data_IF_729523535253
#
_entry.id   IF_729523535253
#
_cell.length_a   1.000
_cell.length_b   1.000
_cell.length_c   1.000
_cell.angle_alpha   90.00
_cell.angle_beta   90.00
_cell.angle_gamma   90.00
#
_symmetry.space_group_name_H-M   'P 1'
#
loop_
_entity.id
_entity.type
_entity.pdbx_description
1 polymer ?
2 non-polymer ?
3 water ?
#
# COMPACT_ATOMS: atom_id res chain seq x y z
N UNK A 1 11.71 -3.51 25.44
CA UNK A 1 13.11 -3.97 25.19
C UNK A 1 13.15 -5.07 24.14
N UNK A 2 13.79 -4.81 23.00
CA UNK A 2 13.86 -5.79 21.93
C UNK A 2 15.22 -6.48 21.91
N UNK A 3 15.25 -7.75 21.51
CA UNK A 3 16.54 -8.47 21.45
C UNK A 3 17.43 -7.81 20.42
N UNK A 4 18.74 -7.89 20.60
CA UNK A 4 19.69 -7.29 19.66
C UNK A 4 19.71 -7.95 18.30
N UNK A 5 19.37 -9.23 18.27
CA UNK A 5 19.35 -9.98 17.02
C UNK A 5 18.26 -11.04 17.07
N UNK A 6 17.72 -11.36 15.90
CA UNK A 6 16.66 -12.36 15.76
C UNK A 6 16.87 -13.13 14.46
N UNK A 7 16.54 -14.41 14.47
CA UNK A 7 16.66 -15.26 13.28
C UNK A 7 15.56 -16.30 13.37
N UNK A 8 14.46 -16.06 12.67
CA UNK A 8 13.32 -16.99 12.73
C UNK A 8 13.61 -18.40 12.21
N UNK A 9 14.73 -18.58 11.52
CA UNK A 9 15.08 -19.91 11.02
C UNK A 9 15.39 -20.84 12.20
N UNK A 10 15.90 -20.25 13.29
CA UNK A 10 16.24 -21.00 14.50
C UNK A 10 14.99 -21.47 15.22
N UNK A 11 13.87 -20.78 14.96
CA UNK A 11 12.60 -21.11 15.59
C UNK A 11 11.74 -22.03 14.74
N UNK A 12 12.33 -22.53 13.65
CA UNK A 12 11.65 -23.45 12.75
C UNK A 12 10.45 -22.90 12.02
N UNK A 13 10.43 -21.59 11.77
CA UNK A 13 9.31 -20.96 11.09
C UNK A 13 9.61 -20.53 9.67
N UNK A 14 10.72 -21.00 9.11
CA UNK A 14 11.11 -20.63 7.76
C UNK A 14 11.37 -21.86 6.90
N UNK A 15 10.66 -21.95 5.78
CA UNK A 15 10.81 -23.10 4.88
C UNK A 15 12.03 -22.94 3.98
N UNK A 16 12.26 -23.95 3.16
CA UNK A 16 13.38 -23.94 2.25
C UNK A 16 13.27 -22.77 1.26
N UNK A 17 14.41 -22.27 0.80
CA UNK A 17 14.43 -21.18 -0.16
C UNK A 17 13.86 -21.67 -1.49
N UNK A 18 12.98 -20.89 -2.09
CA UNK A 18 12.37 -21.27 -3.36
C UNK A 18 13.03 -20.57 -4.53
N UNK A 19 12.79 -21.09 -5.73
CA UNK A 19 13.34 -20.53 -6.96
C UNK A 19 12.18 -20.15 -7.89
N UNK A 20 11.96 -18.84 -8.05
CA UNK A 20 10.86 -18.36 -8.89
C UNK A 20 11.10 -18.48 -10.40
N UNK A 21 12.36 -18.61 -10.80
CA UNK A 21 12.66 -18.74 -12.21
C UNK A 21 12.37 -17.45 -12.97
N UNK A 22 11.87 -17.57 -14.20
CA UNK A 22 11.58 -16.41 -15.04
C UNK A 22 10.22 -15.76 -14.75
N UNK A 23 9.48 -16.31 -13.80
CA UNK A 23 8.17 -15.78 -13.44
C UNK A 23 8.33 -14.77 -12.30
N UNK A 24 7.84 -13.55 -12.52
CA UNK A 24 7.94 -12.51 -11.50
C UNK A 24 6.95 -12.73 -10.37
N UNK A 25 7.18 -13.79 -9.60
CA UNK A 25 6.30 -14.15 -8.49
C UNK A 25 6.89 -13.83 -7.12
N UNK A 26 7.84 -12.91 -7.06
CA UNK A 26 8.47 -12.54 -5.80
C UNK A 26 7.42 -12.16 -4.75
N UNK A 27 6.40 -11.44 -5.20
CA UNK A 27 5.33 -11.01 -4.30
C UNK A 27 4.60 -12.21 -3.70
N UNK A 28 4.38 -13.23 -4.51
CA UNK A 28 3.69 -14.43 -4.05
C UNK A 28 4.54 -15.19 -3.03
N UNK A 29 5.83 -15.36 -3.33
CA UNK A 29 6.70 -16.06 -2.41
C UNK A 29 6.86 -15.29 -1.10
N UNK A 30 6.93 -13.98 -1.19
CA UNK A 30 7.05 -13.15 0.00
C UNK A 30 5.83 -13.39 0.89
N UNK A 31 4.65 -13.38 0.29
CA UNK A 31 3.41 -13.59 1.02
C UNK A 31 3.30 -14.97 1.67
N UNK A 32 3.56 -16.04 0.91
CA UNK A 32 3.45 -17.38 1.50
C UNK A 32 4.50 -17.55 2.60
N UNK A 33 5.67 -16.95 2.41
CA UNK A 33 6.72 -17.04 3.40
C UNK A 33 6.28 -16.46 4.74
N UNK A 34 5.62 -15.32 4.70
CA UNK A 34 5.14 -14.68 5.92
C UNK A 34 4.06 -15.51 6.60
N UNK A 35 3.16 -16.06 5.80
CA UNK A 35 2.08 -16.89 6.34
C UNK A 35 2.59 -18.24 6.84
N UNK A 36 3.62 -18.78 6.18
CA UNK A 36 4.19 -20.06 6.58
C UNK A 36 4.66 -20.00 8.03
N UNK A 37 5.22 -18.85 8.42
CA UNK A 37 5.70 -18.68 9.78
C UNK A 37 4.52 -18.64 10.76
N UNK A 38 3.47 -17.93 10.39
CA UNK A 38 2.28 -17.82 11.25
C UNK A 38 1.60 -19.18 11.39
N UNK A 39 1.65 -19.98 10.33
CA UNK A 39 1.05 -21.31 10.36
C UNK A 39 1.81 -22.18 11.35
N UNK A 40 3.13 -22.07 11.32
CA UNK A 40 3.99 -22.83 12.22
C UNK A 40 3.69 -22.44 13.68
N UNK A 41 3.64 -21.14 13.92
CA UNK A 41 3.37 -20.63 15.26
C UNK A 41 2.02 -21.07 15.80
N UNK A 42 1.04 -21.17 14.91
CA UNK A 42 -0.31 -21.56 15.31
C UNK A 42 -0.56 -23.06 15.42
N UNK A 43 0.00 -23.83 14.48
CA UNK A 43 -0.23 -25.28 14.46
C UNK A 43 0.95 -26.17 14.81
N UNK A 44 2.16 -25.62 14.77
CA UNK A 44 3.32 -26.43 15.08
C UNK A 44 3.89 -27.12 13.86
N UNK A 45 3.22 -27.03 12.71
CA UNK A 45 3.75 -27.66 11.50
C UNK A 45 4.32 -26.60 10.56
N UNK A 46 5.46 -26.93 9.96
CA UNK A 46 6.12 -26.05 9.00
C UNK A 46 5.74 -26.61 7.64
N UNK A 47 4.98 -25.86 6.86
CA UNK A 47 4.54 -26.32 5.55
C UNK A 47 4.69 -25.25 4.47
N UNK A 48 5.35 -25.58 3.37
CA UNK A 48 5.51 -24.63 2.28
C UNK A 48 4.12 -24.42 1.69
N UNK A 49 3.73 -23.16 1.51
CA UNK A 49 2.42 -22.84 0.95
C UNK A 49 2.52 -22.57 -0.54
N UNK A 50 1.41 -22.72 -1.25
CA UNK A 50 1.39 -22.56 -2.70
C UNK A 50 1.49 -21.16 -3.28
N UNK A 51 2.68 -20.79 -3.73
CA UNK A 51 2.88 -19.49 -4.36
C UNK A 51 2.13 -19.50 -5.69
N UNK A 52 2.07 -20.68 -6.32
CA UNK A 52 1.39 -20.83 -7.61
C UNK A 52 -0.09 -20.49 -7.47
N UNK A 53 -0.66 -20.91 -6.34
CA UNK A 53 -2.06 -20.68 -6.02
C UNK A 53 -2.33 -19.17 -6.08
N UNK A 54 -1.38 -18.39 -5.57
CA UNK A 54 -1.52 -16.93 -5.58
C UNK A 54 -1.37 -16.38 -6.99
N UNK A 55 -0.33 -16.85 -7.70
CA UNK A 55 -0.09 -16.40 -9.06
C UNK A 55 -1.32 -16.65 -9.94
N UNK A 56 -1.92 -17.82 -9.78
CA UNK A 56 -3.09 -18.21 -10.58
C UNK A 56 -4.45 -17.68 -10.15
N UNK A 57 -4.62 -17.46 -8.85
CA UNK A 57 -5.93 -17.02 -8.34
C UNK A 57 -6.04 -15.59 -7.83
N UNK A 58 -4.99 -15.07 -7.21
CA UNK A 58 -5.03 -13.69 -6.71
C UNK A 58 -4.60 -12.85 -7.89
N UNK A 59 -5.51 -12.71 -8.86
CA UNK A 59 -5.22 -11.99 -10.09
C UNK A 59 -5.81 -10.58 -10.24
N UNK A 60 -6.48 -10.31 -11.36
CA UNK A 60 -7.06 -8.99 -11.64
C UNK A 60 -7.85 -8.34 -10.51
N UNK A 61 -8.75 -9.11 -9.90
CA UNK A 61 -9.57 -8.57 -8.82
C UNK A 61 -8.72 -8.05 -7.67
N UNK A 62 -7.48 -8.52 -7.59
CA UNK A 62 -6.58 -8.09 -6.51
C UNK A 62 -5.47 -7.17 -7.01
N UNK A 63 -5.63 -6.67 -8.23
CA UNK A 63 -4.65 -5.78 -8.80
C UNK A 63 -3.34 -6.45 -9.15
N UNK A 64 -3.31 -7.78 -9.14
CA UNK A 64 -2.09 -8.52 -9.45
C UNK A 64 -2.05 -8.98 -10.91
N UNK A 65 -0.82 -9.24 -11.39
CA UNK A 65 -0.62 -9.65 -12.77
C UNK A 65 0.20 -10.93 -12.92
N UNK A 66 0.03 -11.86 -11.97
CA UNK A 66 0.75 -13.12 -12.05
C UNK A 66 2.25 -13.03 -12.17
N UNK A 67 2.81 -13.61 -13.23
CA UNK A 67 4.25 -13.59 -13.44
C UNK A 67 4.78 -12.21 -13.78
N UNK A 68 3.89 -11.24 -13.89
CA UNK A 68 4.29 -9.88 -14.19
C UNK A 68 4.19 -8.95 -12.98
N UNK A 69 4.04 -9.54 -11.79
CA UNK A 69 3.97 -8.72 -10.59
C UNK A 69 2.70 -8.76 -9.78
N UNK A 70 2.81 -8.39 -8.52
CA UNK A 70 1.66 -8.38 -7.63
C UNK A 70 2.00 -7.77 -6.29
N UNK A 71 1.02 -7.73 -5.38
CA UNK A 71 1.23 -7.17 -4.05
C UNK A 71 1.08 -8.27 -2.99
N UNK A 72 1.89 -8.19 -1.94
CA UNK A 72 1.77 -9.17 -0.86
C UNK A 72 0.50 -8.89 -0.07
N UNK A 73 0.16 -7.62 0.12
CA UNK A 73 -1.05 -7.29 0.88
C UNK A 73 -2.33 -7.81 0.22
N UNK A 74 -2.48 -7.60 -1.09
CA UNK A 74 -3.67 -8.07 -1.77
C UNK A 74 -3.65 -9.59 -1.85
N UNK A 75 -2.46 -10.17 -1.80
CA UNK A 75 -2.34 -11.63 -1.81
C UNK A 75 -2.93 -12.12 -0.51
N UNK A 76 -2.60 -11.43 0.59
CA UNK A 76 -3.13 -11.81 1.89
C UNK A 76 -4.65 -11.69 1.87
N UNK A 77 -5.18 -10.59 1.34
CA UNK A 77 -6.62 -10.41 1.30
C UNK A 77 -7.30 -11.51 0.50
N UNK A 78 -6.65 -11.99 -0.55
CA UNK A 78 -7.22 -13.06 -1.36
C UNK A 78 -7.39 -14.31 -0.50
N UNK A 79 -6.33 -14.65 0.24
CA UNK A 79 -6.37 -15.83 1.10
C UNK A 79 -7.52 -15.68 2.08
N UNK A 80 -7.71 -14.47 2.60
CA UNK A 80 -8.79 -14.19 3.53
C UNK A 80 -10.14 -14.39 2.85
N UNK A 81 -10.35 -13.70 1.73
CA UNK A 81 -11.60 -13.80 0.98
C UNK A 81 -11.87 -15.23 0.51
N UNK A 82 -10.83 -15.90 0.04
CA UNK A 82 -10.94 -17.26 -0.47
C UNK A 82 -11.11 -18.29 0.65
N UNK A 83 -10.87 -17.86 1.88
CA UNK A 83 -10.97 -18.72 3.05
C UNK A 83 -9.95 -19.85 3.01
N UNK A 84 -8.79 -19.56 2.44
CA UNK A 84 -7.74 -20.56 2.39
C UNK A 84 -6.75 -20.47 1.25
N UNK A 85 -5.65 -21.21 1.39
CA UNK A 85 -4.61 -21.29 0.40
C UNK A 85 -4.10 -22.73 0.47
N UNK A 86 -3.86 -23.34 -0.70
CA UNK A 86 -3.38 -24.72 -0.74
C UNK A 86 -1.91 -24.86 -0.39
N UNK A 87 -1.50 -26.09 -0.13
CA UNK A 87 -0.11 -26.34 0.20
C UNK A 87 0.66 -26.34 -1.10
N UNK A 88 1.95 -26.06 -1.02
CA UNK A 88 2.80 -26.07 -2.20
C UNK A 88 2.81 -27.48 -2.78
N UNK A 89 2.79 -28.48 -1.90
CA UNK A 89 2.82 -29.87 -2.31
C UNK A 89 1.62 -30.26 -3.20
N UNK A 90 0.44 -29.75 -2.86
CA UNK A 90 -0.77 -30.07 -3.63
C UNK A 90 -0.98 -29.17 -4.85
N UNK A 91 -0.35 -28.01 -4.83
CA UNK A 91 -0.48 -27.03 -5.91
C UNK A 91 0.93 -26.51 -6.17
N UNK A 92 1.78 -27.34 -6.82
CA UNK A 92 3.17 -27.01 -7.13
C UNK A 92 3.42 -25.81 -8.03
N UNK A 93 4.56 -25.16 -7.81
CA UNK A 93 4.98 -23.98 -8.56
C UNK A 93 5.51 -24.38 -9.94
N UNK A 94 4.97 -23.76 -10.98
CA UNK A 94 5.36 -24.04 -12.36
C UNK A 94 6.01 -22.85 -13.05
N UNK A 95 6.16 -21.74 -12.34
CA UNK A 95 6.79 -20.54 -12.90
C UNK A 95 6.10 -20.04 -14.17
N UNK A 96 4.78 -20.06 -14.19
CA UNK A 96 4.01 -19.59 -15.33
C UNK A 96 2.60 -19.27 -14.88
N UNK A 97 1.88 -18.47 -15.65
CA UNK A 97 0.52 -18.13 -15.31
C UNK A 97 -0.38 -19.28 -15.74
N UNK A 98 -1.25 -19.72 -14.83
CA UNK A 98 -2.16 -20.82 -15.10
C UNK A 98 -3.56 -20.44 -14.69
N UNK A 99 -4.54 -21.24 -15.09
CA UNK A 99 -5.92 -20.98 -14.71
C UNK A 99 -5.94 -21.27 -13.21
N UNK A 100 -6.78 -20.56 -12.47
CA UNK A 100 -6.87 -20.79 -11.04
C UNK A 100 -7.37 -22.21 -10.79
N UNK A 101 -6.61 -22.98 -10.02
CA UNK A 101 -6.97 -24.36 -9.71
C UNK A 101 -7.07 -24.60 -8.22
N UNK A 102 -7.45 -23.58 -7.46
CA UNK A 102 -7.60 -23.71 -6.02
C UNK A 102 -8.67 -24.73 -5.69
N UNK A 103 -8.44 -25.50 -4.63
CA UNK A 103 -9.42 -26.47 -4.15
C UNK A 103 -9.31 -26.51 -2.64
N UNK A 104 -10.44 -26.32 -1.96
CA UNK A 104 -10.46 -26.33 -0.51
C UNK A 104 -10.01 -27.66 0.09
N UNK A 105 -10.02 -28.72 -0.71
CA UNK A 105 -9.62 -30.04 -0.20
C UNK A 105 -8.11 -30.13 -0.03
N UNK A 106 -7.39 -29.15 -0.57
CA UNK A 106 -5.94 -29.10 -0.47
C UNK A 106 -5.51 -27.94 0.43
N UNK A 107 -6.46 -27.33 1.10
CA UNK A 107 -6.14 -26.22 1.97
C UNK A 107 -5.15 -26.58 3.05
N UNK A 108 -4.16 -25.71 3.24
CA UNK A 108 -3.13 -25.93 4.25
C UNK A 108 -3.05 -24.77 5.24
N UNK A 109 -3.69 -23.65 4.92
CA UNK A 109 -3.67 -22.50 5.80
C UNK A 109 -4.78 -21.51 5.49
N UNK A 110 -5.07 -20.66 6.46
CA UNK A 110 -6.08 -19.61 6.31
C UNK A 110 -5.43 -18.32 6.81
N UNK A 111 -6.13 -17.20 6.61
CA UNK A 111 -5.65 -15.90 7.04
C UNK A 111 -6.88 -15.13 7.50
N UNK A 112 -6.77 -14.45 8.63
CA UNK A 112 -7.89 -13.69 9.15
C UNK A 112 -7.73 -12.19 8.93
N UNK A 113 -6.49 -11.76 8.74
CA UNK A 113 -6.19 -10.35 8.52
C UNK A 113 -4.72 -10.15 8.25
N UNK A 114 -4.34 -8.90 7.96
CA UNK A 114 -2.96 -8.55 7.72
C UNK A 114 -2.75 -7.12 8.20
N UNK A 115 -1.50 -6.79 8.52
CA UNK A 115 -1.17 -5.46 9.01
C UNK A 115 -0.05 -4.83 8.18
N UNK A 116 -0.25 -3.59 7.77
CA UNK A 116 0.74 -2.84 7.01
C UNK A 116 1.40 -1.88 7.97
N UNK A 117 2.73 -1.96 8.09
CA UNK A 117 3.47 -1.09 9.00
C UNK A 117 3.60 0.33 8.44
N UNK A 118 3.81 1.33 9.31
CA UNK A 118 3.94 2.71 8.85
C UNK A 118 5.17 2.89 7.96
N UNK A 119 5.02 3.71 6.92
CA UNK A 119 6.07 3.96 5.95
C UNK A 119 7.44 4.37 6.49
N UNK A 120 8.47 3.61 6.10
CA UNK A 120 9.84 3.91 6.47
C UNK A 120 10.33 3.82 7.90
N UNK A 121 9.52 3.28 8.80
CA UNK A 121 9.94 3.18 10.20
C UNK A 121 10.62 1.86 10.48
N UNK A 122 11.94 1.88 10.51
CA UNK A 122 12.73 0.67 10.76
C UNK A 122 12.59 0.18 12.19
N UNK A 123 12.35 1.11 13.12
CA UNK A 123 12.19 0.72 14.51
C UNK A 123 10.90 -0.08 14.67
N UNK A 124 9.86 0.31 13.92
CA UNK A 124 8.59 -0.41 14.00
C UNK A 124 8.76 -1.77 13.33
N UNK A 125 9.54 -1.81 12.25
CA UNK A 125 9.78 -3.06 11.54
C UNK A 125 10.53 -4.01 12.48
N UNK A 126 11.50 -3.48 13.23
CA UNK A 126 12.28 -4.31 14.14
C UNK A 126 11.36 -4.93 15.18
N UNK A 127 10.45 -4.13 15.71
CA UNK A 127 9.52 -4.60 16.72
C UNK A 127 8.63 -5.72 16.18
N UNK A 128 8.15 -5.54 14.95
CA UNK A 128 7.28 -6.55 14.32
C UNK A 128 8.03 -7.85 14.07
N UNK A 129 9.27 -7.75 13.61
CA UNK A 129 10.05 -8.96 13.33
C UNK A 129 10.38 -9.71 14.62
N UNK A 130 10.64 -8.96 15.68
CA UNK A 130 10.96 -9.57 16.97
C UNK A 130 9.73 -10.16 17.67
N UNK A 131 8.61 -9.46 17.62
CA UNK A 131 7.40 -9.93 18.32
C UNK A 131 6.30 -10.62 17.52
N UNK A 132 6.20 -10.33 16.21
CA UNK A 132 5.15 -10.94 15.40
C UNK A 132 5.63 -12.09 14.53
N UNK A 133 6.73 -11.89 13.83
CA UNK A 133 7.27 -12.91 12.97
C UNK A 133 7.83 -12.31 11.70
N UNK A 134 8.23 -13.14 10.73
CA UNK A 134 8.78 -12.67 9.46
C UNK A 134 7.83 -11.66 8.83
N UNK A 135 8.39 -10.61 8.26
CA UNK A 135 7.58 -9.56 7.65
C UNK A 135 7.85 -9.43 6.15
N UNK A 136 6.78 -9.38 5.36
CA UNK A 136 6.91 -9.22 3.93
C UNK A 136 7.27 -7.76 3.66
N UNK A 137 8.23 -7.53 2.77
CA UNK A 137 8.65 -6.18 2.45
C UNK A 137 9.03 -6.07 0.99
N UNK A 138 9.15 -4.82 0.53
CA UNK A 138 9.56 -4.56 -0.82
C UNK A 138 10.90 -3.85 -0.76
N UNK A 139 11.79 -4.13 -1.71
CA UNK A 139 13.08 -3.47 -1.75
C UNK A 139 13.42 -3.03 -3.17
N UNK A 140 14.37 -2.11 -3.26
CA UNK A 140 14.84 -1.64 -4.56
C UNK A 140 15.97 -2.60 -4.93
N UNK A 141 15.68 -3.51 -5.86
CA UNK A 141 16.67 -4.49 -6.31
C UNK A 141 17.03 -4.24 -7.77
N UNK A 142 16.90 -2.99 -8.19
CA UNK A 142 17.17 -2.59 -9.57
C UNK A 142 18.66 -2.50 -9.92
N UNK A 143 19.51 -2.54 -8.91
CA UNK A 143 20.94 -2.40 -9.15
C UNK A 143 21.76 -3.67 -9.32
N UNK A 144 22.78 -3.61 -10.19
CA UNK A 144 23.67 -4.74 -10.48
C UNK A 144 24.19 -5.39 -9.20
N UNK A 145 24.55 -4.55 -8.23
CA UNK A 145 25.09 -5.05 -6.97
C UNK A 145 24.16 -6.04 -6.29
N UNK A 146 22.85 -5.86 -6.45
CA UNK A 146 21.89 -6.77 -5.83
C UNK A 146 21.98 -8.14 -6.47
N UNK A 147 21.96 -8.17 -7.80
CA UNK A 147 22.06 -9.42 -8.55
C UNK A 147 23.38 -10.12 -8.28
N UNK A 148 24.44 -9.34 -8.09
CA UNK A 148 25.78 -9.88 -7.87
C UNK A 148 26.14 -10.13 -6.40
N UNK A 149 25.24 -9.78 -5.49
CA UNK A 149 25.50 -9.98 -4.06
C UNK A 149 25.88 -11.41 -3.70
N UNK A 150 26.92 -11.54 -2.89
CA UNK A 150 27.38 -12.86 -2.47
C UNK A 150 27.42 -13.03 -0.96
N UNK A 151 27.86 -12.00 -0.23
CA UNK A 151 27.93 -12.12 1.22
C UNK A 151 28.11 -10.80 1.94
N UNK A 152 27.96 -10.82 3.26
CA UNK A 152 28.13 -9.64 4.07
C UNK A 152 26.89 -8.75 4.11
N UNK A 153 27.06 -7.53 4.61
CA UNK A 153 25.96 -6.59 4.70
C UNK A 153 25.90 -5.77 3.42
N UNK A 154 24.78 -5.91 2.70
CA UNK A 154 24.55 -5.23 1.44
C UNK A 154 24.25 -3.74 1.60
N UNK A 155 25.01 -2.91 0.91
CA UNK A 155 24.81 -1.47 0.91
C UNK A 155 25.09 -0.96 -0.50
N UNK A 156 24.11 -0.27 -1.08
CA UNK A 156 24.24 0.26 -2.43
C UNK A 156 24.02 1.76 -2.44
N UNK A 157 25.08 2.54 -2.71
CA UNK A 157 25.00 4.01 -2.74
C UNK A 157 23.88 4.54 -3.63
N UNK A 158 23.57 3.81 -4.70
CA UNK A 158 22.52 4.23 -5.63
C UNK A 158 21.13 3.73 -5.29
N UNK A 159 20.96 3.03 -4.18
CA UNK A 159 19.63 2.54 -3.82
C UNK A 159 18.67 3.68 -3.54
N UNK A 160 17.40 3.43 -3.79
CA UNK A 160 16.37 4.43 -3.57
C UNK A 160 15.24 3.79 -2.77
N UNK A 161 14.21 4.57 -2.48
CA UNK A 161 13.06 4.05 -1.74
C UNK A 161 11.98 3.59 -2.73
N UNK A 162 12.31 3.60 -4.01
CA UNK A 162 11.36 3.14 -5.02
C UNK A 162 11.55 1.63 -5.14
N UNK A 163 10.78 0.88 -4.36
CA UNK A 163 10.87 -0.58 -4.33
C UNK A 163 10.21 -1.28 -5.53
N UNK A 164 10.74 -2.45 -5.89
CA UNK A 164 10.20 -3.19 -7.03
C UNK A 164 10.29 -4.71 -6.85
N UNK A 165 10.88 -5.15 -5.74
CA UNK A 165 11.06 -6.58 -5.51
C UNK A 165 10.57 -7.01 -4.13
N UNK A 166 9.63 -7.95 -4.11
CA UNK A 166 9.08 -8.44 -2.85
C UNK A 166 9.89 -9.55 -2.22
N UNK A 167 10.25 -9.37 -0.95
CA UNK A 167 11.04 -10.37 -0.22
C UNK A 167 10.50 -10.55 1.19
N UNK A 168 11.22 -11.30 2.02
CA UNK A 168 10.77 -11.57 3.38
C UNK A 168 11.86 -11.37 4.42
N UNK A 169 11.58 -10.51 5.41
CA UNK A 169 12.54 -10.27 6.48
C UNK A 169 12.31 -11.36 7.54
N UNK A 170 13.31 -12.20 7.75
CA UNK A 170 13.17 -13.28 8.72
C UNK A 170 14.02 -13.08 9.97
N UNK A 171 14.59 -11.88 10.11
CA UNK A 171 15.40 -11.59 11.29
C UNK A 171 16.24 -10.35 11.10
N UNK A 172 17.12 -10.11 12.07
CA UNK A 172 18.00 -8.95 12.00
C UNK A 172 19.18 -9.15 12.95
N UNK A 173 20.21 -8.32 12.80
CA UNK A 173 21.37 -8.44 13.66
C UNK A 173 22.43 -7.43 13.26
N UNK A 174 23.68 -7.79 13.53
CA UNK A 174 24.80 -6.92 13.20
C UNK A 174 26.04 -7.72 12.87
N UNK A 175 26.77 -7.29 11.84
CA UNK A 175 28.01 -7.96 11.46
C UNK A 175 29.15 -6.99 11.65
N UNK A 176 29.90 -7.19 12.73
CA UNK A 176 31.05 -6.35 13.05
C UNK A 176 30.75 -4.85 13.02
N UNK A 177 29.65 -4.45 13.64
CA UNK A 177 29.31 -3.03 13.66
C UNK A 177 28.34 -2.61 12.58
N UNK A 178 28.10 -3.49 11.61
CA UNK A 178 27.17 -3.17 10.52
C UNK A 178 25.83 -3.85 10.78
N UNK A 179 24.82 -3.07 11.11
CA UNK A 179 23.48 -3.60 11.37
C UNK A 179 22.82 -4.03 10.08
N UNK A 180 22.01 -5.09 10.14
CA UNK A 180 21.36 -5.59 8.94
C UNK A 180 20.01 -6.26 9.20
N UNK A 181 19.29 -6.47 8.10
CA UNK A 181 18.00 -7.16 8.12
C UNK A 181 18.32 -8.50 7.43
N UNK A 182 17.84 -9.61 7.98
CA UNK A 182 18.08 -10.91 7.38
C UNK A 182 16.93 -11.15 6.40
N UNK A 183 17.25 -11.16 5.12
CA UNK A 183 16.23 -11.30 4.09
C UNK A 183 16.23 -12.59 3.29
N UNK A 184 15.06 -13.22 3.20
CA UNK A 184 14.91 -14.45 2.44
C UNK A 184 14.41 -14.04 1.05
N UNK A 185 15.18 -14.40 0.02
CA UNK A 185 14.79 -14.06 -1.35
C UNK A 185 14.18 -15.31 -1.99
N UNK A 186 13.70 -15.18 -3.23
CA UNK A 186 13.11 -16.32 -3.91
C UNK A 186 13.80 -16.55 -5.25
N UNK A 187 15.12 -16.43 -5.24
CA UNK A 187 15.95 -16.62 -6.44
C UNK A 187 16.80 -17.89 -6.32
N UNK A 188 16.32 -18.85 -5.55
CA UNK A 188 17.06 -20.10 -5.39
C UNK A 188 18.16 -20.05 -4.34
N UNK A 189 18.69 -21.22 -4.00
CA UNK A 189 19.72 -21.33 -2.98
C UNK A 189 21.11 -20.89 -3.43
N UNK A 190 21.28 -20.58 -4.70
CA UNK A 190 22.58 -20.15 -5.20
C UNK A 190 22.78 -18.63 -5.12
N UNK A 191 21.69 -17.90 -4.89
CA UNK A 191 21.80 -16.46 -4.79
C UNK A 191 22.27 -16.02 -3.40
N UNK A 192 23.21 -15.09 -3.38
CA UNK A 192 23.71 -14.57 -2.13
C UNK A 192 24.21 -15.60 -1.14
N UNK A 193 23.79 -15.47 0.11
CA UNK A 193 24.20 -16.40 1.15
C UNK A 193 23.21 -17.55 1.19
N UNK A 194 23.34 -18.42 0.20
CA UNK A 194 22.49 -19.59 0.05
C UNK A 194 21.00 -19.26 0.07
N UNK A 195 20.63 -18.26 -0.71
CA UNK A 195 19.24 -17.85 -0.80
C UNK A 195 18.90 -16.60 -0.03
N UNK A 196 19.76 -16.22 0.91
CA UNK A 196 19.52 -15.04 1.74
C UNK A 196 20.45 -13.87 1.44
N UNK A 197 20.03 -12.69 1.88
CA UNK A 197 20.83 -11.49 1.73
C UNK A 197 20.64 -10.62 2.96
N UNK A 198 21.75 -10.17 3.52
CA UNK A 198 21.69 -9.31 4.70
C UNK A 198 21.79 -7.87 4.18
N UNK A 199 20.74 -7.09 4.42
CA UNK A 199 20.67 -5.72 3.94
C UNK A 199 20.82 -4.67 5.04
N UNK A 200 21.50 -3.58 4.72
CA UNK A 200 21.75 -2.52 5.67
C UNK A 200 20.51 -2.08 6.44
N UNK A 201 20.63 -2.09 7.77
CA UNK A 201 19.54 -1.70 8.67
C UNK A 201 19.90 -0.39 9.36
N UNK A 202 18.88 0.43 9.63
CA UNK A 202 19.08 1.72 10.28
C UNK A 202 20.05 2.64 9.52
N UNK A 203 19.95 2.60 8.19
CA UNK A 203 20.77 3.45 7.34
C UNK A 203 19.85 4.26 6.43
N UNK A 204 18.88 4.92 7.06
CA UNK A 204 17.93 5.74 6.33
C UNK A 204 16.97 4.99 5.42
N UNK A 205 16.43 3.87 5.90
CA UNK A 205 15.49 3.08 5.10
C UNK A 205 16.16 2.71 3.77
N UNK A 206 17.34 2.12 3.87
CA UNK A 206 18.12 1.73 2.70
C UNK A 206 17.37 0.79 1.76
N UNK A 207 17.33 1.19 0.49
CA UNK A 207 16.65 0.44 -0.56
C UNK A 207 15.16 0.30 -0.28
N UNK A 208 14.64 1.17 0.58
CA UNK A 208 13.22 1.16 0.92
C UNK A 208 12.72 -0.09 1.60
N UNK A 209 13.60 -0.79 2.30
CA UNK A 209 13.22 -2.03 2.96
C UNK A 209 12.06 -1.86 3.95
N UNK A 210 11.95 -0.68 4.56
CA UNK A 210 10.88 -0.41 5.52
C UNK A 210 9.77 0.44 4.90
N UNK A 211 9.81 0.60 3.57
CA UNK A 211 8.80 1.39 2.89
C UNK A 211 7.40 0.80 2.95
N UNK A 212 7.27 -0.47 2.57
CA UNK A 212 5.96 -1.12 2.60
C UNK A 212 5.98 -2.51 3.23
N UNK A 213 6.06 -2.57 4.56
CA UNK A 213 6.09 -3.84 5.29
C UNK A 213 4.69 -4.31 5.67
N UNK A 214 4.49 -5.62 5.67
CA UNK A 214 3.19 -6.17 6.06
C UNK A 214 3.33 -7.61 6.51
N UNK A 215 2.45 -8.03 7.41
CA UNK A 215 2.46 -9.40 7.89
C UNK A 215 1.04 -9.86 8.13
N UNK A 216 0.78 -11.14 7.86
CA UNK A 216 -0.56 -11.72 8.04
C UNK A 216 -0.70 -12.37 9.39
N UNK A 217 -1.93 -12.68 9.77
CA UNK A 217 -2.18 -13.36 11.02
C UNK A 217 -3.26 -14.41 10.76
N UNK A 218 -3.18 -15.50 11.50
CA UNK A 218 -4.15 -16.57 11.36
C UNK A 218 -5.10 -16.55 12.55
N UNK B 2 -24.87 1.57 10.51
CA UNK B 2 -24.30 2.76 9.81
C UNK B 2 -25.39 3.52 9.07
N UNK B 3 -25.18 4.83 8.85
CA UNK B 3 -26.16 5.66 8.15
C UNK B 3 -26.29 5.15 6.72
N UNK B 4 -27.47 5.28 6.12
CA UNK B 4 -27.70 4.82 4.75
C UNK B 4 -26.96 5.69 3.74
N UNK B 5 -26.75 6.95 4.09
CA UNK B 5 -26.05 7.88 3.21
C UNK B 5 -25.25 8.88 4.02
N UNK B 6 -24.16 9.36 3.44
CA UNK B 6 -23.29 10.33 4.09
C UNK B 6 -22.77 11.30 3.04
N UNK B 7 -22.59 12.56 3.44
CA UNK B 7 -22.05 13.59 2.56
C UNK B 7 -21.33 14.58 3.47
N UNK B 8 -20.01 14.44 3.57
CA UNK B 8 -19.22 15.30 4.42
C UNK B 8 -19.22 16.77 4.04
N UNK B 9 -19.72 17.07 2.83
CA UNK B 9 -19.80 18.46 2.40
C UNK B 9 -20.86 19.15 3.27
N UNK B 10 -21.86 18.37 3.68
CA UNK B 10 -22.95 18.89 4.50
C UNK B 10 -22.48 19.29 5.89
N UNK B 11 -21.36 18.71 6.33
CA UNK B 11 -20.86 19.04 7.65
C UNK B 11 -19.73 20.05 7.54
N UNK B 12 -19.58 20.62 6.34
CA UNK B 12 -18.56 21.61 6.10
C UNK B 12 -17.15 21.09 6.32
N UNK B 13 -16.90 19.85 5.91
CA UNK B 13 -15.58 19.24 6.07
C UNK B 13 -14.82 19.07 4.76
N UNK B 14 -15.34 19.64 3.68
CA UNK B 14 -14.70 19.54 2.38
C UNK B 14 -14.47 20.90 1.76
N UNK B 15 -13.24 21.17 1.34
CA UNK B 15 -12.87 22.44 0.72
C UNK B 15 -13.29 22.47 -0.74
N UNK B 16 -13.20 23.64 -1.38
CA UNK B 16 -13.56 23.75 -2.79
C UNK B 16 -12.74 22.78 -3.62
N UNK B 17 -13.29 22.38 -4.76
CA UNK B 17 -12.61 21.47 -5.67
C UNK B 17 -11.42 22.17 -6.29
N UNK B 18 -10.28 21.49 -6.35
CA UNK B 18 -9.06 22.06 -6.93
C UNK B 18 -8.83 21.57 -8.36
N UNK B 19 -7.93 22.24 -9.06
CA UNK B 19 -7.59 21.93 -10.45
C UNK B 19 -6.09 21.65 -10.55
N UNK B 20 -5.72 20.39 -10.69
CA UNK B 20 -4.31 20.01 -10.73
C UNK B 20 -3.58 20.39 -12.01
N UNK B 21 -4.31 20.58 -13.10
CA UNK B 21 -3.67 20.96 -14.34
C UNK B 21 -2.85 19.82 -14.93
N UNK B 22 -1.75 20.17 -15.61
CA UNK B 22 -0.90 19.16 -16.23
C UNK B 22 0.16 18.58 -15.30
N UNK B 23 -0.05 18.73 -14.00
CA UNK B 23 0.87 18.19 -13.00
C UNK B 23 0.17 17.01 -12.33
N UNK B 24 0.83 15.86 -12.33
CA UNK B 24 0.25 14.66 -11.73
C UNK B 24 0.23 14.67 -10.22
N UNK B 25 -0.50 15.62 -9.65
CA UNK B 25 -0.56 15.77 -8.20
C UNK B 25 -1.84 15.24 -7.57
N UNK B 26 -2.56 14.37 -8.26
CA UNK B 26 -3.81 13.83 -7.71
C UNK B 26 -3.59 13.23 -6.32
N UNK B 27 -2.45 12.56 -6.14
CA UNK B 27 -2.12 11.94 -4.86
C UNK B 27 -2.01 12.99 -3.75
N UNK B 28 -1.48 14.16 -4.10
CA UNK B 28 -1.32 15.24 -3.13
C UNK B 28 -2.67 15.86 -2.77
N UNK B 29 -3.51 16.06 -3.77
CA UNK B 29 -4.82 16.63 -3.51
C UNK B 29 -5.67 15.65 -2.70
N UNK B 30 -5.55 14.36 -3.02
CA UNK B 30 -6.31 13.35 -2.29
C UNK B 30 -5.91 13.37 -0.82
N UNK B 31 -4.60 13.41 -0.58
CA UNK B 31 -4.08 13.44 0.79
C UNK B 31 -4.47 14.69 1.59
N UNK B 32 -4.31 15.87 0.99
CA UNK B 32 -4.67 17.09 1.73
C UNK B 32 -6.17 17.12 1.98
N UNK B 33 -6.94 16.64 1.01
CA UNK B 33 -8.38 16.61 1.16
C UNK B 33 -8.80 15.78 2.36
N UNK B 34 -8.14 14.64 2.56
CA UNK B 34 -8.46 13.78 3.68
C UNK B 34 -8.07 14.47 4.99
N UNK B 35 -6.91 15.12 5.01
CA UNK B 35 -6.45 15.79 6.22
C UNK B 35 -7.27 17.04 6.53
N UNK B 36 -7.74 17.73 5.49
CA UNK B 36 -8.54 18.93 5.67
C UNK B 36 -9.81 18.64 6.49
N UNK B 37 -10.40 17.48 6.25
CA UNK B 37 -11.61 17.10 6.96
C UNK B 37 -11.32 16.84 8.44
N UNK B 38 -10.19 16.19 8.72
CA UNK B 38 -9.80 15.90 10.10
C UNK B 38 -9.49 17.20 10.83
N UNK B 39 -8.89 18.16 10.12
CA UNK B 39 -8.54 19.44 10.73
C UNK B 39 -9.82 20.16 11.15
N UNK B 40 -10.85 20.07 10.31
CA UNK B 40 -12.13 20.70 10.60
C UNK B 40 -12.78 20.02 11.79
N UNK B 41 -12.79 18.70 11.80
CA UNK B 41 -13.38 17.94 12.89
C UNK B 41 -12.70 18.25 14.22
N UNK B 42 -11.38 18.41 14.18
CA UNK B 42 -10.59 18.70 15.38
C UNK B 42 -10.61 20.15 15.84
N UNK B 43 -10.47 21.08 14.92
CA UNK B 43 -10.41 22.50 15.28
C UNK B 43 -11.66 23.32 14.94
N UNK B 44 -12.53 22.77 14.11
CA UNK B 44 -13.73 23.50 13.73
C UNK B 44 -13.49 24.44 12.57
N UNK B 45 -12.24 24.50 12.11
CA UNK B 45 -11.88 25.37 11.00
C UNK B 45 -11.66 24.59 9.70
N UNK B 46 -12.26 25.06 8.61
CA UNK B 46 -12.09 24.45 7.31
C UNK B 46 -11.02 25.26 6.60
N UNK B 47 -9.89 24.62 6.31
CA UNK B 47 -8.76 25.30 5.66
C UNK B 47 -8.15 24.43 4.55
N UNK B 48 -7.98 25.01 3.36
CA UNK B 48 -7.37 24.28 2.26
C UNK B 48 -5.88 24.14 2.55
N UNK B 49 -5.37 22.91 2.48
CA UNK B 49 -3.97 22.65 2.75
C UNK B 49 -3.15 22.62 1.46
N UNK B 50 -1.84 22.79 1.59
CA UNK B 50 -0.96 22.85 0.42
C UNK B 50 -0.57 21.57 -0.29
N UNK B 51 -1.20 21.32 -1.43
CA UNK B 51 -0.88 20.15 -2.22
C UNK B 51 0.54 20.35 -2.76
N UNK B 52 0.89 21.61 -3.04
CA UNK B 52 2.21 21.95 -3.57
C UNK B 52 3.31 21.59 -2.59
N UNK B 53 3.02 21.77 -1.31
CA UNK B 53 3.96 21.47 -0.22
C UNK B 53 4.35 20.00 -0.33
N UNK B 54 3.37 19.14 -0.62
CA UNK B 54 3.62 17.72 -0.75
C UNK B 54 4.40 17.42 -2.02
N UNK B 55 4.01 18.06 -3.12
CA UNK B 55 4.70 17.86 -4.40
C UNK B 55 6.18 18.19 -4.31
N UNK B 56 6.50 19.33 -3.70
CA UNK B 56 7.88 19.78 -3.57
C UNK B 56 8.69 19.13 -2.45
N UNK B 57 8.03 18.71 -1.38
CA UNK B 57 8.73 18.15 -0.24
C UNK B 57 8.60 16.65 0.05
N UNK B 58 7.43 16.06 -0.20
CA UNK B 58 7.26 14.62 0.03
C UNK B 58 7.74 13.98 -1.26
N UNK B 59 9.06 13.92 -1.43
CA UNK B 59 9.65 13.41 -2.66
C UNK B 59 10.26 12.01 -2.61
N UNK B 60 11.48 11.87 -3.14
CA UNK B 60 12.17 10.58 -3.21
C UNK B 60 12.16 9.73 -1.95
N UNK B 61 12.43 10.35 -0.81
CA UNK B 61 12.46 9.61 0.45
C UNK B 61 11.12 8.96 0.75
N UNK B 62 10.07 9.42 0.08
CA UNK B 62 8.74 8.89 0.28
C UNK B 62 8.23 8.13 -0.93
N UNK B 63 9.14 7.85 -1.86
CA UNK B 63 8.79 7.13 -3.07
C UNK B 63 7.93 7.92 -4.04
N UNK B 64 7.84 9.23 -3.84
CA UNK B 64 7.02 10.07 -4.70
C UNK B 64 7.79 10.75 -5.82
N UNK B 65 7.07 11.13 -6.87
CA UNK B 65 7.68 11.76 -8.02
C UNK B 65 7.04 13.08 -8.45
N UNK B 66 6.58 13.85 -7.46
CA UNK B 66 5.97 15.14 -7.72
C UNK B 66 4.91 15.15 -8.80
N UNK B 67 5.13 15.95 -9.84
CA UNK B 67 4.16 16.04 -10.93
C UNK B 67 4.06 14.76 -11.76
N UNK B 68 4.82 13.74 -11.39
CA UNK B 68 4.77 12.48 -12.10
C UNK B 68 4.18 11.35 -11.24
N UNK B 69 3.47 11.73 -10.18
CA UNK B 69 2.84 10.71 -9.34
C UNK B 69 3.37 10.54 -7.94
N UNK B 70 2.54 9.99 -7.06
CA UNK B 70 2.92 9.76 -5.68
C UNK B 70 1.91 8.91 -4.95
N UNK B 71 2.13 8.72 -3.65
CA UNK B 71 1.25 7.91 -2.82
C UNK B 71 0.61 8.76 -1.72
N UNK B 72 -0.65 8.50 -1.42
CA UNK B 72 -1.32 9.25 -0.37
C UNK B 72 -0.77 8.85 1.00
N UNK B 73 -0.53 7.55 1.20
CA UNK B 73 0.00 7.07 2.47
C UNK B 73 1.38 7.64 2.80
N UNK B 74 2.30 7.64 1.84
CA UNK B 74 3.63 8.17 2.13
C UNK B 74 3.56 9.69 2.29
N UNK B 75 2.55 10.31 1.69
CA UNK B 75 2.38 11.75 1.83
C UNK B 75 2.00 12.01 3.28
N UNK B 76 1.14 11.15 3.83
CA UNK B 76 0.72 11.30 5.22
C UNK B 76 1.93 11.13 6.14
N UNK B 77 2.80 10.17 5.81
CA UNK B 77 3.97 9.95 6.65
C UNK B 77 4.90 11.16 6.62
N UNK B 78 5.00 11.80 5.46
CA UNK B 78 5.82 13.00 5.33
C UNK B 78 5.33 14.05 6.32
N UNK B 79 4.02 14.30 6.31
CA UNK B 79 3.43 15.29 7.20
C UNK B 79 3.77 14.96 8.66
N UNK B 80 3.68 13.68 9.01
CA UNK B 80 4.00 13.24 10.36
C UNK B 80 5.48 13.53 10.64
N UNK B 81 6.35 13.02 9.77
CA UNK B 81 7.80 13.23 9.91
C UNK B 81 8.16 14.71 9.95
N UNK B 82 7.57 15.48 9.05
CA UNK B 82 7.83 16.92 8.94
C UNK B 82 7.19 17.70 10.07
N UNK B 83 6.31 17.04 10.82
CA UNK B 83 5.60 17.64 11.94
C UNK B 83 4.73 18.81 11.49
N UNK B 84 4.15 18.68 10.29
CA UNK B 84 3.27 19.73 9.79
C UNK B 84 3.21 19.88 8.27
N UNK B 85 2.21 20.65 7.83
CA UNK B 85 2.00 20.94 6.41
C UNK B 85 1.45 22.37 6.34
N UNK B 86 1.91 23.16 5.38
CA UNK B 86 1.43 24.53 5.25
C UNK B 86 0.05 24.63 4.62
N UNK B 87 -0.54 25.81 4.73
CA UNK B 87 -1.85 26.07 4.16
C UNK B 87 -1.67 26.33 2.67
N UNK B 88 -2.74 26.14 1.91
CA UNK B 88 -2.71 26.37 0.47
C UNK B 88 -2.39 27.85 0.20
N UNK B 89 -3.02 28.74 0.96
CA UNK B 89 -2.80 30.18 0.78
C UNK B 89 -1.34 30.59 0.94
N UNK B 90 -0.64 30.00 1.91
CA UNK B 90 0.76 30.33 2.16
C UNK B 90 1.75 29.65 1.21
N UNK B 91 1.37 28.50 0.69
CA UNK B 91 2.23 27.73 -0.21
C UNK B 91 1.34 27.30 -1.38
N UNK B 92 1.00 28.26 -2.26
CA UNK B 92 0.15 28.07 -3.44
C UNK B 92 0.56 27.00 -4.46
N UNK B 93 -0.45 26.45 -5.12
CA UNK B 93 -0.25 25.41 -6.13
C UNK B 93 0.13 26.01 -7.48
N UNK B 94 1.24 25.55 -8.04
CA UNK B 94 1.72 26.07 -9.32
C UNK B 94 1.75 25.00 -10.42
N UNK B 95 1.33 23.78 -10.09
CA UNK B 95 1.31 22.70 -11.07
C UNK B 95 2.66 22.41 -11.71
N UNK B 96 3.71 22.39 -10.89
CA UNK B 96 5.05 22.07 -11.38
C UNK B 96 5.95 21.70 -10.21
N UNK B 97 7.04 21.01 -10.51
CA UNK B 97 7.99 20.61 -9.48
C UNK B 97 8.83 21.81 -9.07
N UNK B 98 8.91 22.05 -7.76
CA UNK B 98 9.67 23.16 -7.21
C UNK B 98 10.52 22.70 -6.04
N UNK B 99 11.48 23.52 -5.65
CA UNK B 99 12.32 23.19 -4.51
C UNK B 99 11.38 23.23 -3.30
N UNK B 100 11.65 22.39 -2.30
CA UNK B 100 10.82 22.38 -1.11
C UNK B 100 10.93 23.71 -0.37
N UNK B 101 9.80 24.35 -0.14
CA UNK B 101 9.77 25.64 0.53
C UNK B 101 8.93 25.65 1.80
N UNK B 102 8.85 24.51 2.47
CA UNK B 102 8.07 24.41 3.70
C UNK B 102 8.59 25.39 4.75
N UNK B 103 7.66 26.00 5.47
CA UNK B 103 7.99 26.94 6.53
C UNK B 103 6.97 26.74 7.65
N UNK B 104 7.45 26.37 8.83
CA UNK B 104 6.59 26.12 9.98
C UNK B 104 5.72 27.30 10.38
N UNK B 105 6.15 28.51 10.03
CA UNK B 105 5.39 29.72 10.35
C UNK B 105 4.03 29.68 9.66
N UNK B 106 3.94 28.91 8.58
CA UNK B 106 2.72 28.80 7.80
C UNK B 106 2.01 27.46 7.99
N UNK B 107 2.41 26.71 9.01
CA UNK B 107 1.80 25.42 9.29
C UNK B 107 0.31 25.58 9.59
N UNK B 108 -0.53 24.80 8.91
CA UNK B 108 -1.97 24.87 9.11
C UNK B 108 -2.56 23.58 9.67
N UNK B 109 -1.77 22.51 9.62
CA UNK B 109 -2.22 21.22 10.15
C UNK B 109 -1.07 20.29 10.44
N UNK B 110 -1.35 19.26 11.24
CA UNK B 110 -0.36 18.25 11.61
C UNK B 110 -1.04 16.91 11.40
N UNK B 111 -0.28 15.84 11.54
CA UNK B 111 -0.81 14.48 11.39
C UNK B 111 -0.06 13.59 12.37
N UNK B 112 -0.78 12.78 13.13
CA UNK B 112 -0.14 11.90 14.11
C UNK B 112 -0.01 10.48 13.59
N UNK B 113 -0.84 10.11 12.62
CA UNK B 113 -0.81 8.77 12.04
C UNK B 113 -1.82 8.61 10.92
N UNK B 114 -1.76 7.47 10.24
CA UNK B 114 -2.69 7.19 9.17
C UNK B 114 -3.06 5.70 9.20
N UNK B 115 -4.18 5.36 8.58
CA UNK B 115 -4.66 3.98 8.56
C UNK B 115 -4.99 3.53 7.15
N UNK B 116 -4.54 2.33 6.79
CA UNK B 116 -4.81 1.78 5.47
C UNK B 116 -5.87 0.70 5.68
N UNK B 117 -6.97 0.82 4.96
CA UNK B 117 -8.06 -0.15 5.06
C UNK B 117 -7.79 -1.44 4.28
N UNK B 118 -8.42 -2.55 4.69
CA UNK B 118 -8.21 -3.82 4.01
C UNK B 118 -8.64 -3.75 2.54
N UNK B 119 -7.86 -4.41 1.69
CA UNK B 119 -8.10 -4.41 0.26
C UNK B 119 -9.49 -4.85 -0.21
N UNK B 120 -10.10 -4.02 -1.04
CA UNK B 120 -11.40 -4.31 -1.63
C UNK B 120 -12.64 -4.43 -0.75
N UNK B 121 -12.53 -4.12 0.54
CA UNK B 121 -13.70 -4.25 1.42
C UNK B 121 -14.54 -2.98 1.43
N UNK B 122 -15.59 -2.96 0.62
CA UNK B 122 -16.46 -1.78 0.53
C UNK B 122 -17.27 -1.56 1.80
N UNK B 123 -17.53 -2.61 2.56
CA UNK B 123 -18.28 -2.45 3.80
C UNK B 123 -17.40 -1.75 4.84
N UNK B 124 -16.11 -2.07 4.84
CA UNK B 124 -15.18 -1.45 5.77
C UNK B 124 -14.98 0.01 5.37
N UNK B 125 -14.91 0.25 4.07
CA UNK B 125 -14.75 1.61 3.57
C UNK B 125 -15.97 2.44 3.97
N UNK B 126 -17.15 1.82 3.89
CA UNK B 126 -18.39 2.50 4.25
C UNK B 126 -18.32 2.91 5.72
N UNK B 127 -17.88 1.98 6.56
CA UNK B 127 -17.77 2.24 7.99
C UNK B 127 -16.82 3.40 8.26
N UNK B 128 -15.68 3.41 7.57
CA UNK B 128 -14.69 4.47 7.75
C UNK B 128 -15.23 5.84 7.32
N UNK B 129 -15.85 5.90 6.15
CA UNK B 129 -16.40 7.16 5.67
C UNK B 129 -17.43 7.71 6.65
N UNK B 130 -18.22 6.82 7.24
CA UNK B 130 -19.25 7.23 8.19
C UNK B 130 -18.69 7.62 9.56
N UNK B 131 -17.79 6.80 10.10
CA UNK B 131 -17.25 7.06 11.43
C UNK B 131 -15.97 7.87 11.56
N UNK B 132 -15.14 7.89 10.50
CA UNK B 132 -13.89 8.64 10.57
C UNK B 132 -13.88 9.92 9.75
N UNK B 133 -14.43 9.86 8.54
CA UNK B 133 -14.47 11.02 7.67
C UNK B 133 -14.03 10.66 6.26
N UNK B 134 -13.81 11.65 5.38
CA UNK B 134 -13.38 11.39 3.99
C UNK B 134 -12.16 10.46 3.95
N UNK B 135 -12.16 9.56 2.96
CA UNK B 135 -11.08 8.59 2.82
C UNK B 135 -10.38 8.69 1.45
N UNK B 136 -9.05 8.75 1.49
CA UNK B 136 -8.27 8.83 0.24
C UNK B 136 -8.30 7.47 -0.41
N UNK B 137 -8.56 7.44 -1.72
CA UNK B 137 -8.60 6.17 -2.43
C UNK B 137 -8.02 6.30 -3.82
N UNK B 138 -7.77 5.15 -4.45
CA UNK B 138 -7.27 5.16 -5.81
C UNK B 138 -8.36 4.52 -6.66
N UNK B 139 -8.53 5.00 -7.88
CA UNK B 139 -9.51 4.42 -8.79
C UNK B 139 -8.91 4.27 -10.17
N UNK B 140 -9.55 3.44 -10.99
CA UNK B 140 -9.10 3.25 -12.36
C UNK B 140 -9.85 4.31 -13.15
N UNK B 141 -9.19 5.41 -13.46
CA UNK B 141 -9.81 6.50 -14.21
C UNK B 141 -9.26 6.63 -15.64
N UNK B 142 -8.79 5.51 -16.19
CA UNK B 142 -8.20 5.51 -17.53
C UNK B 142 -9.18 5.49 -18.70
N UNK B 143 -10.40 5.02 -18.44
CA UNK B 143 -11.40 4.90 -19.49
C UNK B 143 -12.07 6.18 -19.96
N UNK B 144 -12.21 6.34 -21.28
CA UNK B 144 -12.83 7.53 -21.88
C UNK B 144 -14.10 7.99 -21.18
N UNK B 145 -14.93 7.04 -20.79
CA UNK B 145 -16.19 7.38 -20.11
C UNK B 145 -15.98 8.19 -18.84
N UNK B 146 -14.87 7.96 -18.13
CA UNK B 146 -14.60 8.68 -16.89
C UNK B 146 -14.45 10.18 -17.13
N UNK B 147 -13.69 10.55 -18.14
CA UNK B 147 -13.45 11.96 -18.46
C UNK B 147 -14.74 12.66 -18.87
N UNK B 148 -15.65 11.92 -19.47
CA UNK B 148 -16.92 12.46 -19.96
C UNK B 148 -18.09 12.39 -18.97
N UNK B 149 -17.87 11.84 -17.78
CA UNK B 149 -18.94 11.74 -16.81
C UNK B 149 -19.63 13.07 -16.53
N UNK B 150 -20.96 13.06 -16.51
CA UNK B 150 -21.73 14.28 -16.25
C UNK B 150 -22.71 14.14 -15.08
N UNK B 151 -23.38 13.00 -15.00
CA UNK B 151 -24.36 12.79 -13.92
C UNK B 151 -24.70 11.33 -13.70
N UNK B 152 -25.57 11.07 -12.72
CA UNK B 152 -25.95 9.72 -12.42
C UNK B 152 -24.88 8.97 -11.64
N UNK B 153 -24.93 7.64 -11.71
CA UNK B 153 -23.95 6.81 -11.03
C UNK B 153 -23.05 6.16 -12.07
N UNK B 154 -21.76 6.46 -12.02
CA UNK B 154 -20.79 5.94 -12.96
C UNK B 154 -20.55 4.45 -12.84
N UNK B 155 -20.81 3.74 -13.94
CA UNK B 155 -20.58 2.30 -14.00
C UNK B 155 -19.98 2.05 -15.37
N UNK B 156 -18.78 1.49 -15.38
CA UNK B 156 -18.05 1.21 -16.62
C UNK B 156 -17.63 -0.26 -16.67
N UNK B 157 -18.25 -1.06 -17.54
CA UNK B 157 -17.94 -2.48 -17.68
C UNK B 157 -16.44 -2.74 -17.89
N UNK B 158 -15.76 -1.81 -18.55
CA UNK B 158 -14.34 -1.97 -18.81
C UNK B 158 -13.42 -1.55 -17.65
N UNK B 159 -14.00 -1.14 -16.53
CA UNK B 159 -13.15 -0.73 -15.40
C UNK B 159 -12.42 -1.94 -14.83
N UNK B 160 -11.32 -1.67 -14.14
CA UNK B 160 -10.53 -2.73 -13.54
C UNK B 160 -10.15 -2.32 -12.13
N UNK B 161 -9.48 -3.22 -11.42
CA UNK B 161 -9.03 -2.92 -10.07
C UNK B 161 -7.59 -2.40 -10.12
N UNK B 162 -7.07 -2.14 -11.33
CA UNK B 162 -5.73 -1.60 -11.48
C UNK B 162 -5.90 -0.07 -11.41
N UNK B 163 -5.77 0.50 -10.21
CA UNK B 163 -5.96 1.93 -10.02
C UNK B 163 -4.78 2.78 -10.49
N UNK B 164 -5.09 4.00 -10.93
CA UNK B 164 -4.05 4.90 -11.41
C UNK B 164 -4.26 6.33 -10.95
N UNK B 165 -5.45 6.61 -10.42
CA UNK B 165 -5.80 7.97 -10.02
C UNK B 165 -6.20 8.15 -8.55
N UNK B 166 -5.56 9.11 -7.88
CA UNK B 166 -5.85 9.36 -6.48
C UNK B 166 -6.97 10.37 -6.29
N UNK B 167 -8.03 9.96 -5.59
CA UNK B 167 -9.17 10.82 -5.34
C UNK B 167 -9.62 10.73 -3.89
N UNK B 168 -10.74 11.37 -3.55
CA UNK B 168 -11.24 11.37 -2.18
C UNK B 168 -12.73 11.04 -2.07
N UNK B 169 -13.04 10.02 -1.28
CA UNK B 169 -14.42 9.62 -1.05
C UNK B 169 -14.93 10.50 0.10
N UNK B 170 -15.90 11.35 -0.18
CA UNK B 170 -16.44 12.24 0.85
C UNK B 170 -17.86 11.87 1.27
N UNK B 171 -18.33 10.72 0.79
CA UNK B 171 -19.67 10.28 1.15
C UNK B 171 -20.12 9.08 0.35
N UNK B 172 -21.38 8.69 0.54
CA UNK B 172 -21.95 7.56 -0.17
C UNK B 172 -23.47 7.62 -0.05
N UNK B 173 -24.16 6.80 -0.84
CA UNK B 173 -25.60 6.79 -0.78
C UNK B 173 -26.21 5.98 -1.90
N UNK B 174 -27.44 6.33 -2.28
CA UNK B 174 -28.12 5.63 -3.35
C UNK B 174 -28.89 6.64 -4.19
N UNK B 175 -28.79 6.49 -5.51
CA UNK B 175 -29.48 7.38 -6.43
C UNK B 175 -30.26 6.54 -7.44
N UNK B 176 -31.58 6.65 -7.39
CA UNK B 176 -32.45 5.91 -8.29
C UNK B 176 -32.15 4.42 -8.32
N UNK B 177 -31.98 3.83 -7.13
CA UNK B 177 -31.72 2.41 -7.04
C UNK B 177 -30.28 2.00 -7.26
N UNK B 178 -29.39 2.97 -7.45
CA UNK B 178 -27.98 2.66 -7.67
C UNK B 178 -27.14 3.18 -6.51
N UNK B 179 -26.49 2.27 -5.79
CA UNK B 179 -25.65 2.67 -4.67
C UNK B 179 -24.39 3.31 -5.24
N UNK B 180 -23.88 4.33 -4.58
CA UNK B 180 -22.70 5.00 -5.08
C UNK B 180 -21.77 5.52 -3.99
N UNK B 181 -20.57 5.90 -4.42
CA UNK B 181 -19.57 6.50 -3.55
C UNK B 181 -19.47 7.92 -4.08
N UNK B 182 -19.47 8.91 -3.19
CA UNK B 182 -19.35 10.31 -3.61
C UNK B 182 -17.86 10.64 -3.64
N UNK B 183 -17.35 10.88 -4.84
CA UNK B 183 -15.92 11.15 -5.03
C UNK B 183 -15.53 12.55 -5.45
N UNK B 184 -14.62 13.16 -4.70
CA UNK B 184 -14.12 14.49 -5.00
C UNK B 184 -12.85 14.31 -5.85
N UNK B 185 -12.87 14.85 -7.07
CA UNK B 185 -11.73 14.74 -7.98
C UNK B 185 -10.93 16.03 -7.91
N UNK B 186 -9.83 16.09 -8.64
CA UNK B 186 -9.00 17.29 -8.63
C UNK B 186 -8.74 17.83 -10.04
N UNK B 187 -9.77 17.78 -10.88
CA UNK B 187 -9.66 18.28 -12.25
C UNK B 187 -10.55 19.53 -12.40
N UNK B 188 -10.69 20.27 -11.30
CA UNK B 188 -11.51 21.48 -11.33
C UNK B 188 -13.00 21.24 -11.32
N UNK B 189 -13.76 22.33 -11.20
CA UNK B 189 -15.22 22.27 -11.18
C UNK B 189 -15.83 21.86 -12.52
N UNK B 190 -15.07 21.95 -13.60
CA UNK B 190 -15.60 21.59 -14.92
C UNK B 190 -15.87 20.10 -15.02
N UNK B 191 -15.10 19.30 -14.29
CA UNK B 191 -15.27 17.86 -14.33
C UNK B 191 -16.53 17.38 -13.61
N UNK B 192 -17.23 16.45 -14.26
CA UNK B 192 -18.44 15.86 -13.70
C UNK B 192 -19.44 16.83 -13.12
N UNK B 193 -19.89 16.55 -11.89
CA UNK B 193 -20.86 17.42 -11.24
C UNK B 193 -20.15 18.36 -10.26
N UNK B 194 -19.75 19.52 -10.77
CA UNK B 194 -19.06 20.51 -9.97
C UNK B 194 -17.76 19.95 -9.39
N UNK B 195 -17.13 19.05 -10.13
CA UNK B 195 -15.87 18.46 -9.68
C UNK B 195 -15.98 17.09 -9.04
N UNK B 196 -17.21 16.63 -8.80
CA UNK B 196 -17.45 15.33 -8.18
C UNK B 196 -17.99 14.30 -9.14
N UNK B 197 -17.86 13.03 -8.76
CA UNK B 197 -18.40 11.93 -9.55
C UNK B 197 -18.93 10.85 -8.61
N UNK B 198 -20.14 10.38 -8.89
CA UNK B 198 -20.72 9.31 -8.07
C UNK B 198 -20.32 8.01 -8.77
N UNK B 199 -19.60 7.16 -8.05
CA UNK B 199 -19.14 5.89 -8.62
C UNK B 199 -19.84 4.70 -7.97
N UNK B 200 -20.15 3.71 -8.81
CA UNK B 200 -20.85 2.50 -8.38
C UNK B 200 -20.30 1.90 -7.08
N UNK B 201 -21.20 1.65 -6.14
CA UNK B 201 -20.85 1.08 -4.84
C UNK B 201 -21.45 -0.31 -4.71
N UNK B 202 -20.70 -1.20 -4.07
CA UNK B 202 -21.12 -2.58 -3.88
C UNK B 202 -21.35 -3.30 -5.20
N UNK B 203 -20.50 -2.99 -6.18
CA UNK B 203 -20.57 -3.63 -7.49
C UNK B 203 -19.21 -4.28 -7.77
N UNK B 204 -18.78 -5.10 -6.83
CA UNK B 204 -17.51 -5.79 -6.96
C UNK B 204 -16.28 -4.90 -6.99
N UNK B 205 -16.20 -3.95 -6.06
CA UNK B 205 -15.06 -3.04 -5.98
C UNK B 205 -14.82 -2.41 -7.36
N UNK B 206 -15.88 -1.82 -7.90
CA UNK B 206 -15.84 -1.20 -9.22
C UNK B 206 -14.73 -0.16 -9.34
N UNK B 207 -13.93 -0.30 -10.40
CA UNK B 207 -12.81 0.60 -10.67
C UNK B 207 -11.79 0.63 -9.53
N UNK B 208 -11.82 -0.40 -8.68
CA UNK B 208 -10.89 -0.48 -7.57
C UNK B 208 -11.00 0.61 -6.52
N UNK B 209 -12.17 1.22 -6.43
CA UNK B 209 -12.38 2.31 -5.47
C UNK B 209 -12.04 1.93 -4.02
N UNK B 210 -12.23 0.67 -3.65
CA UNK B 210 -11.93 0.22 -2.29
C UNK B 210 -10.65 -0.59 -2.20
N UNK B 211 -9.85 -0.57 -3.27
CA UNK B 211 -8.60 -1.32 -3.32
C UNK B 211 -7.53 -0.81 -2.34
N UNK B 212 -7.27 0.49 -2.37
CA UNK B 212 -6.26 1.07 -1.48
C UNK B 212 -6.75 2.33 -0.79
N UNK B 213 -7.61 2.19 0.22
CA UNK B 213 -8.15 3.32 0.97
C UNK B 213 -7.28 3.63 2.18
N UNK B 214 -7.21 4.91 2.53
CA UNK B 214 -6.44 5.33 3.70
C UNK B 214 -6.93 6.68 4.19
N UNK B 215 -6.75 6.93 5.49
CA UNK B 215 -7.16 8.20 6.06
C UNK B 215 -6.23 8.56 7.21
N UNK B 216 -5.95 9.86 7.38
CA UNK B 216 -5.08 10.36 8.43
C UNK B 216 -5.86 10.78 9.67
N UNK B 217 -5.15 11.01 10.76
CA UNK B 217 -5.77 11.46 11.98
C UNK B 217 -4.83 12.47 12.62
N UNK B 218 -5.39 13.39 13.39
CA UNK B 218 -4.58 14.41 14.04
C UNK B 218 -4.57 14.16 15.54
X LIG C 1 5.18 -5.74 -7.84
X LIG C 1 4.93 -5.26 -9.09
X LIG C 1 5.90 -5.20 -9.87
X LIG C 1 3.70 -4.85 -9.52
X LIG C 1 2.50 -4.82 -8.64
X LIG C 1 1.25 -5.41 -9.36
X LIG C 1 1.08 -4.83 -10.69
X LIG C 1 2.22 -5.00 -11.55
X LIG C 1 3.49 -4.35 -10.91
X LIG C 1 6.46 -6.20 -7.28
X LIG C 1 6.81 -7.44 -7.97
X LIG C 1 5.97 -8.33 -8.06
X LIG C 1 8.05 -7.55 -8.50
X LIG C 1 8.74 -8.60 -9.28
X LIG C 1 8.97 -9.77 -8.42
X LIG C 1 9.45 -10.91 -8.81
X LIG C 1 7.83 -8.95 -10.52
X LIG C 1 7.53 -7.79 -11.48
X LIG C 1 9.05 -7.02 -12.05
X LIG C 1 8.71 -5.61 -12.69
X LIG C 1 9.75 -7.98 -13.11
X LIG C 1 10.14 -6.80 -10.62
X LIG C 1 10.16 -8.11 -9.76
X LIG C 1 6.35 -6.36 -5.71
X LIG C 1 6.17 -4.85 -4.72
X LIG C 1 6.96 -5.11 -3.12
X LIG C 1 6.94 -3.42 -5.48
X LIG C 1 4.43 -4.51 -4.40
X LIG D 1 0.44 7.26 -8.40
X LIG D 1 1.40 7.01 -9.33
X LIG D 1 1.05 7.15 -10.51
X LIG D 1 2.67 6.63 -9.02
X LIG D 1 3.12 6.34 -7.63
X LIG D 1 4.52 6.98 -7.34
X LIG D 1 5.46 6.64 -8.39
X LIG D 1 5.05 7.07 -9.71
X LIG D 1 3.69 6.43 -10.09
X LIG D 1 -0.94 7.67 -8.62
X LIG D 1 -0.91 9.02 -9.20
X LIG D 1 -0.22 9.90 -8.67
X LIG D 1 -1.62 9.25 -10.31
X LIG D 1 -1.80 10.43 -11.17
X LIG D 1 -2.53 11.47 -10.44
X LIG D 1 -2.54 12.74 -10.75
X LIG D 1 -0.34 10.92 -11.61
X LIG D 1 0.51 9.88 -12.37
X LIG D 1 -0.36 9.40 -13.85
X LIG D 1 0.35 8.13 -14.48
X LIG D 1 -0.41 10.61 -14.86
X LIG D 1 -2.06 8.96 -13.35
X LIG D 1 -2.65 10.08 -12.46
X LIG D 1 -1.78 7.53 -7.30
X LIG D 1 -2.13 5.86 -6.71
X LIG D 1 -3.74 5.83 -5.91
X LIG D 1 -2.17 4.65 -8.04
X LIG D 1 -0.91 5.37 -5.49
#
# INVERSE_FOLDING_TARGET
ILPDSVDWREKGCVTEVKYQGSCGACWAFSAVGALEAQLKLKTGKLVSLSAQNLVDCSTEKYGNKGCNGGFMTTAFQYIIDNKGIDSDASYPYKAMDQKCQYDSKYRAATCSKYTELPYGREDVLKEAVANKGPVSVGVDARHPSFFLYRSGVYYEPSCTQNVNHGVLVVGYGDLNGKEYWLVKNSWGHNFGEEGYIRMARNKGNHCGIASFPSYPEIGHHHHHH
ILPDSVDWREKGCVTEVKYQGSCGACWAFSAVGALEAQLKLKTGKLVSLSAQNLVDCSTEKYGNKGCNGGFMTTAFQYIIDNKGIDSDASYPYKAMDQKCQYDSKYRAATCSKYTELPYGREDVLKEAVANKGPVSVGVDARHPSFFLYRSGVYYEPSCTQNVNHGVLVVGYGDLNGKEYWLVKNSWGHNFGEEGYIRMARNKGNHCGIASFPSYPEIGHHHHHH
CRL N1 C1 O1 N2 C2 C3 O2 C4 C5 C6 C7 O3 N3 C8 C9 N4 C10 C11 S1 O4 O5 C12 C13 C14 SI1 C15 C16 C17
CRL N1 C1 O1 N2 C2 C3 O2 C4 C5 C6 C7 O3 N3 C8 C9 N4 C10 C11 S1 O4 O5 C12 C13 C14 SI1 C15 C16 C17
#
